data_IF_031794139062
#
_entry.id   IF_031794139062
#
_cell.length_a   1.000
_cell.length_b   1.000
_cell.length_c   1.000
_cell.angle_alpha   90.00
_cell.angle_beta   90.00
_cell.angle_gamma   90.00
#
_symmetry.space_group_name_H-M   'P 1'
#
loop_
_entity.id
_entity.type
_entity.pdbx_description
1 polymer ?
#
# COMPACT_ATOMS: atom_id res chain seq x y z
N UNK A 1 -26.07 -23.32 -5.25
CA UNK A 1 -25.10 -22.35 -4.54
C UNK A 1 -24.83 -21.52 -4.63
N UNK A 2 -24.98 -20.31 -5.63
CA UNK A 2 -25.14 -19.12 -5.69
C UNK A 2 -25.55 -17.95 -4.74
N UNK A 3 -27.05 -18.45 -4.54
CA UNK A 3 -28.06 -17.49 -3.74
C UNK A 3 -27.48 -17.66 -2.46
N UNK A 4 -27.18 -18.41 -1.93
CA UNK A 4 -26.25 -18.34 -0.62
C UNK A 4 -25.56 -17.10 -0.33
N UNK A 5 -25.13 -17.13 -0.91
CA UNK A 5 -24.00 -15.60 -1.05
C UNK A 5 -24.31 -14.33 -1.17
N UNK A 6 -26.11 -14.28 -2.27
CA UNK A 6 -26.00 -12.62 -1.95
C UNK A 6 -27.27 -12.70 -0.91
N UNK A 7 -27.31 -13.89 0.10
CA UNK A 7 -27.87 -13.65 1.29
C UNK A 7 -27.15 -13.69 2.42
N UNK A 8 -25.50 -13.06 2.09
CA UNK A 8 -24.92 -12.75 3.18
C UNK A 8 -24.11 -11.66 2.80
N UNK A 9 -24.65 -10.87 1.51
CA UNK A 9 -24.45 -9.72 1.38
C UNK A 9 -23.89 -8.57 2.28
N UNK A 10 -25.24 -8.69 3.03
CA UNK A 10 -25.87 -7.42 3.91
C UNK A 10 -24.93 -7.39 5.23
N UNK A 11 -24.30 -8.60 5.70
CA UNK A 11 -23.25 -8.90 6.49
C UNK A 11 -21.53 -8.76 6.22
N UNK A 12 -21.29 -9.23 5.31
CA UNK A 12 -19.92 -8.81 4.44
C UNK A 12 -19.66 -7.41 4.20
N UNK A 13 -20.68 -6.58 3.81
CA UNK A 13 -20.73 -5.13 4.03
C UNK A 13 -20.50 -4.61 5.06
N UNK A 14 -21.04 -4.82 6.10
CA UNK A 14 -21.09 -4.26 7.61
C UNK A 14 -19.58 -4.42 7.83
N UNK A 15 -19.28 -5.58 7.78
CA UNK A 15 -17.66 -6.06 7.81
C UNK A 15 -16.44 -5.30 6.86
N UNK A 16 -16.91 -5.20 5.78
CA UNK A 16 -15.98 -4.53 5.18
C UNK A 16 -15.96 -3.00 5.20
N UNK A 17 -17.02 -2.43 5.27
CA UNK A 17 -16.84 -0.94 6.10
C UNK A 17 -15.98 -1.09 7.52
N UNK A 18 -16.32 -1.83 8.53
CA UNK A 18 -15.41 -2.10 9.66
C UNK A 18 -13.90 -1.70 9.59
N UNK A 19 -13.46 -2.91 8.17
CA UNK A 19 -12.32 -3.27 8.39
C UNK A 19 -11.52 -1.72 7.51
N UNK A 20 -12.68 -0.98 6.45
CA UNK A 20 -11.60 0.03 5.98
C UNK A 20 -11.92 1.00 6.66
N UNK A 21 -12.77 1.25 8.27
CA UNK A 21 -12.32 2.30 8.99
C UNK A 21 -11.25 1.94 9.53
N UNK A 22 -10.92 1.18 10.40
CA UNK A 22 -9.75 0.55 10.60
C UNK A 22 -8.84 0.70 10.03
N UNK A 23 -8.60 0.27 8.45
CA UNK A 23 -6.96 0.31 7.92
C UNK A 23 -6.86 2.43 7.71
N UNK A 24 -8.19 2.68 7.62
CA UNK A 24 -7.85 4.35 7.91
C UNK A 24 -7.82 5.26 8.76
N UNK A 25 -8.04 4.26 10.11
CA UNK A 25 -7.02 4.57 11.83
C UNK A 25 -5.55 4.46 11.45
N UNK A 26 -5.21 2.92 11.14
CA UNK A 26 -3.94 2.85 11.42
C UNK A 26 -2.84 3.16 10.34
N UNK A 27 -3.11 3.52 9.24
CA UNK A 27 -2.26 3.62 7.95
C UNK A 27 -1.57 4.90 8.10
N UNK A 28 -2.24 5.65 9.42
CA UNK A 28 -1.76 6.98 9.54
C UNK A 28 0.08 6.79 10.05
N UNK A 29 -0.28 6.05 11.02
CA UNK A 29 1.02 5.55 12.21
C UNK A 29 2.23 4.74 11.02
N UNK A 30 1.70 4.12 10.53
CA UNK A 30 2.36 3.10 9.42
C UNK A 30 3.57 4.07 8.23
N UNK A 31 2.62 4.97 7.90
CA UNK A 31 3.54 5.74 7.18
C UNK A 31 4.47 6.86 7.66
N UNK A 32 4.10 7.28 9.09
CA UNK A 32 5.22 7.73 9.94
C UNK A 32 6.43 6.93 9.95
N UNK A 33 6.50 5.47 10.51
CA UNK A 33 7.35 4.38 10.12
C UNK A 33 8.08 4.66 9.18
N UNK A 34 8.17 5.45 8.23
CA UNK A 34 8.94 5.40 6.86
C UNK A 34 9.91 6.69 7.57
N UNK A 35 9.46 7.70 7.98
CA UNK A 35 10.66 9.03 8.08
C UNK A 35 10.87 8.77 9.61
N UNK A 36 10.37 7.82 10.48
CA UNK A 36 10.80 7.54 11.78
C UNK A 36 12.06 6.38 11.48
N UNK A 37 11.89 5.59 10.55
CA UNK A 37 12.77 4.40 10.34
C UNK A 37 14.15 4.87 9.78
N UNK A 38 14.00 6.36 8.74
CA UNK A 38 15.14 6.65 8.72
C UNK A 38 15.79 7.74 9.56
N UNK A 39 15.35 8.56 10.57
CA UNK A 39 15.78 8.91 11.56
C UNK A 39 16.57 8.44 12.54
N UNK A 40 15.96 7.27 12.62
CA UNK A 40 16.67 6.24 13.40
C UNK A 40 18.04 5.60 12.95
N UNK A 41 18.02 5.04 11.75
CA UNK A 41 19.17 4.66 10.66
C UNK A 41 20.22 5.72 10.66
N UNK A 42 20.04 7.07 10.27
CA UNK A 42 20.52 7.83 9.73
C UNK A 42 21.15 8.25 11.37
N UNK A 43 20.61 8.49 12.79
CA UNK A 43 21.25 7.92 14.17
C UNK A 43 21.77 6.81 14.45
N UNK A 44 21.56 5.56 13.89
CA UNK A 44 22.47 5.06 13.83
C UNK A 44 24.01 4.52 13.23
N UNK A 45 24.04 4.85 11.77
CA UNK A 45 25.20 5.97 11.15
C UNK A 45 26.06 6.98 12.20
N UNK A 46 25.46 7.59 12.47
CA UNK A 46 26.76 8.75 13.43
C UNK A 46 27.19 7.82 15.07
N UNK A 47 26.12 6.94 15.00
CA UNK A 47 27.02 5.85 16.42
C UNK A 47 27.90 4.94 15.73
N UNK A 48 27.68 4.49 14.65
CA UNK A 48 29.16 3.46 13.99
C UNK A 48 29.73 4.30 13.50
N UNK A 49 29.48 5.23 13.43
CA UNK A 49 31.08 6.53 13.16
C UNK A 49 31.91 6.53 14.12
N UNK A 50 31.60 6.83 15.27
CA UNK A 50 32.45 6.48 17.06
C UNK A 50 32.86 5.41 17.12
N UNK A 51 32.19 4.13 16.60
CA UNK A 51 32.89 3.06 17.11
C UNK A 51 32.21 1.72 16.44
N UNK A 52 33.38 0.94 16.18
CA UNK A 52 33.14 -0.11 15.51
C UNK A 52 33.86 -1.53 16.24
N UNK A 53 33.23 -2.63 16.07
CA UNK A 53 33.35 -3.39 16.73
C UNK A 53 32.94 -5.14 15.67
N UNK A 54 33.31 -5.96 16.34
CA UNK A 54 32.77 -7.38 16.31
C UNK A 54 31.64 -7.47 16.82
N UNK A 55 30.82 -9.02 16.28
CA UNK A 55 29.45 -9.47 16.88
C UNK A 55 30.28 -10.39 17.40
N UNK A 56 29.90 -10.84 18.70
CA UNK A 56 30.00 -12.15 19.80
C UNK A 56 28.60 -13.24 19.10
N UNK A 57 28.81 -13.84 18.33
CA UNK A 57 27.88 -15.12 17.82
C UNK A 57 27.70 -16.16 19.21
N UNK A 58 26.30 -16.16 19.25
CA UNK A 58 26.38 -17.28 20.69
C UNK A 58 26.18 -18.56 20.05
N UNK A 59 26.62 -19.39 20.75
CA UNK A 59 27.25 -21.00 20.77
C UNK A 59 25.60 -21.83 19.55
N UNK A 60 26.09 -22.57 18.56
CA UNK A 60 24.65 -22.41 17.81
C UNK A 60 23.50 -22.04 17.26
N UNK A 61 24.16 -20.55 16.71
CA UNK A 61 23.31 -19.41 16.00
C UNK A 61 23.85 -19.70 15.15
N UNK A 62 22.90 -19.57 13.88
CA UNK A 62 23.37 -19.51 12.39
C UNK A 62 22.60 -18.08 11.82
N UNK A 63 23.95 -17.14 11.90
CA UNK A 63 23.38 -16.14 10.86
C UNK A 63 23.73 -15.99 9.35
N UNK A 64 22.45 -15.76 8.86
CA UNK A 64 22.09 -15.77 7.42
C UNK A 64 22.03 -14.70 6.72
N UNK A 65 21.66 -13.28 7.57
CA UNK A 65 21.42 -11.90 6.67
C UNK A 65 22.61 -10.59 7.20
N UNK A 66 22.97 -10.95 8.36
CA UNK A 66 24.67 -10.19 8.13
C UNK A 66 25.85 -10.58 7.85
N UNK A 67 26.37 -9.96 6.73
CA UNK A 67 27.42 -10.38 5.39
C UNK A 67 28.64 -10.24 6.33
N UNK A 68 29.03 -9.27 7.09
CA UNK A 68 30.17 -9.21 7.91
C UNK A 68 29.75 -8.99 9.37
N UNK A 69 30.43 -10.06 10.26
CA UNK A 69 30.49 -10.11 11.63
C UNK A 69 31.64 -9.44 12.57
N UNK A 70 32.39 -9.09 11.74
CA UNK A 70 33.75 -8.59 12.29
C UNK A 70 33.49 -7.21 12.40
N UNK A 71 32.60 -6.05 11.84
CA UNK A 71 32.67 -5.14 11.75
C UNK A 71 30.68 -5.03 12.09
N UNK A 72 30.34 -3.93 12.94
CA UNK A 72 29.13 -3.83 12.89
C UNK A 72 29.27 -2.36 12.34
N UNK A 73 30.23 -1.24 11.97
CA UNK A 73 30.09 -0.54 10.97
C UNK A 73 29.65 -0.90 8.90
N UNK A 74 30.29 -2.01 8.90
CA UNK A 74 30.19 -2.49 7.57
C UNK A 74 28.66 -3.07 8.20
N UNK A 75 28.32 -3.77 8.87
CA UNK A 75 26.74 -4.14 8.98
C UNK A 75 25.58 -2.91 8.61
N UNK A 76 26.33 -1.99 10.17
CA UNK A 76 25.00 -0.48 9.31
C UNK A 76 25.21 -0.12 7.95
N UNK A 77 26.09 0.02 7.22
CA UNK A 77 26.36 0.49 5.96
C UNK A 77 25.72 -0.99 4.88
N UNK A 78 26.00 -2.00 5.43
CA UNK A 78 24.70 -2.78 4.35
C UNK A 78 23.24 -2.38 4.94
N UNK A 79 22.67 -2.57 6.18
CA UNK A 79 21.32 -2.37 6.47
C UNK A 79 21.01 -0.92 5.62
N UNK A 80 22.26 -0.02 5.48
CA UNK A 80 21.53 1.44 5.17
C UNK A 80 21.06 1.30 3.28
N UNK A 81 21.94 0.54 2.81
CA UNK A 81 22.15 0.04 1.47
C UNK A 81 20.74 -0.66 1.25
N UNK A 82 20.68 -1.71 1.94
CA UNK A 82 19.22 -2.82 1.55
C UNK A 82 18.07 -1.84 2.20
N UNK A 83 17.99 -0.78 3.36
CA UNK A 83 17.15 -0.23 3.10
C UNK A 83 16.78 0.93 2.08
N UNK A 84 18.09 1.36 1.55
CA UNK A 84 17.72 2.38 -0.06
C UNK A 84 17.38 2.00 -0.73
N UNK A 85 17.95 0.26 -1.26
CA UNK A 85 16.69 -0.15 -2.02
C UNK A 85 15.48 -0.48 -1.81
N UNK A 86 14.41 -0.82 -0.46
CA UNK A 86 13.49 -1.20 -0.33
C UNK A 86 12.67 -0.17 -0.49
N UNK A 87 13.46 1.11 0.35
CA UNK A 87 12.55 2.43 0.01
C UNK A 87 12.24 2.74 -1.49
N UNK A 88 13.54 2.97 -2.40
CA UNK A 88 13.28 3.40 -3.81
C UNK A 88 12.51 2.68 -4.57
N UNK A 89 12.29 1.06 -4.17
CA UNK A 89 11.63 0.40 -4.99
C UNK A 89 9.89 0.30 -4.50
N UNK A 90 9.76 -0.01 -3.51
CA UNK A 90 8.55 0.78 -2.75
C UNK A 90 8.00 1.60 -3.42
N UNK A 91 8.39 2.86 -3.30
CA UNK A 91 8.00 4.02 -4.01
C UNK A 91 7.70 3.72 -5.41
N UNK A 92 8.40 3.15 -6.43
CA UNK A 92 8.16 3.35 -7.52
C UNK A 92 6.96 2.58 -7.83
N UNK A 93 6.92 1.16 -6.92
CA UNK A 93 5.60 -0.11 -7.29
C UNK A 93 4.94 0.64 -6.81
N UNK A 94 4.72 1.13 -5.57
CA UNK A 94 3.63 2.04 -5.11
C UNK A 94 3.07 3.22 -5.94
N UNK A 95 3.74 3.80 -6.52
CA UNK A 95 3.30 5.03 -7.18
C UNK A 95 2.55 4.34 -8.41
N UNK A 96 3.41 3.25 -9.22
CA UNK A 96 2.33 2.35 -10.28
C UNK A 96 1.28 1.80 -9.68
N UNK A 97 0.70 1.26 -8.65
CA UNK A 97 -0.67 0.66 -8.09
C UNK A 97 -1.21 1.91 -7.92
N UNK A 98 -0.97 3.27 -7.44
CA UNK A 98 -1.40 4.36 -7.63
C UNK A 98 -2.18 4.64 -9.06
N UNK A 99 -1.32 4.74 -10.41
CA UNK A 99 -1.58 5.41 -11.38
C UNK A 99 -2.57 4.34 -12.22
N UNK A 100 -2.17 2.94 -11.55
CA UNK A 100 -3.50 1.98 -12.20
C UNK A 100 -4.64 2.37 -11.26
N UNK A 101 -4.88 1.80 -10.04
CA UNK A 101 -5.69 2.19 -9.30
C UNK A 101 -6.91 3.11 -9.32
N UNK A 102 -6.17 4.53 -9.52
CA UNK A 102 -7.13 5.69 -9.88
C UNK A 102 -7.83 5.74 -11.17
N UNK A 103 -7.69 4.96 -12.00
CA UNK A 103 -8.81 4.62 -13.27
C UNK A 103 -9.79 3.45 -13.07
N UNK A 104 -9.65 2.69 -11.72
CA UNK A 104 -10.87 1.45 -11.68
C UNK A 104 -12.14 2.18 -11.29
N UNK A 105 -12.41 3.34 -10.47
CA UNK A 105 -13.50 3.86 -10.40
C UNK A 105 -14.28 4.22 -11.77
N UNK A 106 -13.57 5.30 -12.66
CA UNK A 106 -14.23 5.34 -13.91
C UNK A 106 -14.73 4.11 -15.04
N UNK A 107 -13.64 2.88 -14.87
CA UNK A 107 -13.99 1.88 -15.87
C UNK A 107 -14.81 1.02 -14.96
N UNK A 108 -15.37 0.87 -13.81
CA UNK A 108 -16.45 0.70 -13.02
C UNK A 108 -17.84 0.92 -13.56
N UNK A 109 -17.62 2.45 -13.28
CA UNK A 109 -19.15 3.09 -13.98
C UNK A 109 -18.56 2.90 -15.23
N UNK A 110 -18.25 3.09 -16.31
CA UNK A 110 -18.39 2.59 -17.17
C UNK A 110 -19.09 1.12 -18.27
N UNK A 111 -18.88 0.19 -17.16
CA UNK A 111 -19.19 -1.45 -17.23
C UNK A 111 -20.59 -1.64 -16.89
N UNK A 112 -20.90 -0.44 -15.59
CA UNK A 112 -22.22 -0.39 -15.35
C UNK A 112 -22.94 0.09 -16.19
N UNK A 113 -22.76 1.21 -16.71
CA UNK A 113 -23.17 1.83 -17.58
C UNK A 113 -23.87 0.89 -19.38
N UNK A 114 -22.52 -0.03 -19.81
CA UNK A 114 -22.68 -0.54 -20.52
C UNK A 114 -23.80 -1.46 -20.14
N UNK A 115 -24.03 -2.26 -18.82
CA UNK A 115 -25.42 -3.29 -18.44
C UNK A 115 -26.26 -2.74 -18.38
N UNK A 116 -26.31 -1.62 -17.72
CA UNK A 116 -27.88 -0.35 -17.72
C UNK A 116 -28.64 -0.09 -19.19
N UNK A 117 -27.71 0.26 -20.13
CA UNK A 117 -28.22 0.84 -21.09
C UNK A 117 -27.58 0.36 -22.28
N UNK A 118 -27.07 -0.26 -22.68
CA UNK A 118 -26.53 -0.47 -24.15
C UNK A 118 -27.37 -2.14 -24.52
N UNK A 119 -27.29 -1.04 -26.16
CA UNK A 119 -28.12 -2.66 -26.55
C UNK A 119 -27.18 -3.90 -26.56
N UNK A 120 -27.87 -5.44 -26.60
CA UNK A 120 -27.07 -6.29 -26.57
C UNK A 120 -26.50 -7.20 -27.32
N UNK A 121 -26.34 -6.43 -28.62
CA UNK A 121 -25.11 -6.49 -29.18
C UNK A 121 -24.10 -5.61 -28.99
N UNK A 122 -24.31 -4.85 -28.38
CA UNK A 122 -22.99 -3.53 -28.19
C UNK A 122 -22.35 -3.96 -26.97
N UNK A 123 -23.14 -4.65 -25.57
CA UNK A 123 -23.44 -4.98 -24.50
C UNK A 123 -22.32 -6.61 -24.99
N UNK A 124 -22.69 -7.21 -25.73
CA UNK A 124 -21.68 -8.79 -26.08
C UNK A 124 -20.43 -8.41 -26.31
N UNK A 125 -20.39 -7.43 -27.28
CA UNK A 125 -19.49 -7.01 -27.24
C UNK A 125 -18.00 -5.89 -27.02
N UNK A 126 -18.77 -5.12 -26.06
CA UNK A 126 -17.45 -4.33 -25.35
C UNK A 126 -17.35 -4.87 -23.51
N UNK A 127 -18.60 -5.56 -23.29
CA UNK A 127 -18.30 -5.87 -21.70
C UNK A 127 -17.31 -6.98 -21.30
N UNK A 128 -17.09 -7.71 -22.18
CA UNK A 128 -15.51 -8.36 -22.01
C UNK A 128 -14.85 -7.77 -22.02
N UNK A 129 -14.43 -7.07 -23.11
CA UNK A 129 -13.19 -5.63 -22.73
C UNK A 129 -12.90 -5.05 -21.59
N UNK A 130 -14.11 -4.66 -21.16
CA UNK A 130 -14.46 -3.68 -20.38
C UNK A 130 -14.36 -3.91 -19.20
N UNK A 131 -14.50 -5.87 -18.68
CA UNK A 131 -14.15 -6.77 -17.27
C UNK A 131 -12.93 -7.24 -17.57
N UNK A 132 -12.06 -7.41 -18.72
CA UNK A 132 -10.66 -7.65 -19.11
C UNK A 132 -9.83 -6.72 -18.54
N UNK A 133 -10.20 -5.38 -19.30
CA UNK A 133 -9.35 -3.99 -18.40
C UNK A 133 -9.17 -3.96 -17.27
N UNK A 134 -10.00 -4.14 -16.32
CA UNK A 134 -10.39 -3.87 -15.27
C UNK A 134 -9.90 -4.88 -14.23
N UNK A 135 -9.76 -6.96 -15.09
CA UNK A 135 -9.07 -7.53 -14.37
C UNK A 135 -7.77 -7.37 -14.50
N UNK A 136 -7.17 -7.28 -15.91
CA UNK A 136 -5.89 -6.71 -15.94
C UNK A 136 -5.29 -5.59 -14.94
N UNK A 137 -5.64 -4.62 -14.81
CA UNK A 137 -5.59 -3.89 -13.69
C UNK A 137 -4.86 -4.08 -12.58
N UNK A 138 -6.37 -5.33 -11.88
CA UNK A 138 -6.28 -5.25 -10.55
C UNK A 138 -5.12 -6.63 -10.41
N UNK A 139 -5.18 -6.90 -11.01
CA UNK A 139 -4.12 -8.25 -11.37
C UNK A 139 -2.34 -7.78 -11.69
N UNK A 140 -2.69 -6.80 -12.52
CA UNK A 140 -1.04 -6.06 -12.31
C UNK A 140 -0.66 -5.14 -11.07
N UNK A 141 -1.59 -4.13 -10.60
CA UNK A 141 -1.67 -4.08 -9.58
C UNK A 141 -1.13 -4.55 -7.90
N UNK A 142 -1.67 -5.74 -8.01
CA UNK A 142 -1.81 -7.15 -6.74
C UNK A 142 -0.35 -7.56 -6.74
N UNK A 143 0.61 -7.79 -8.13
CA UNK A 143 1.81 -8.73 -8.66
C UNK A 143 2.16 -7.56 -8.37
N UNK A 144 2.47 -5.84 -8.26
CA UNK A 144 3.21 -4.91 -8.18
C UNK A 144 3.09 -4.55 -6.72
N UNK A 145 2.20 -4.41 -6.19
CA UNK A 145 2.00 -4.50 -4.19
C UNK A 145 3.25 -6.02 -3.65
N UNK A 146 2.73 -6.91 -4.07
CA UNK A 146 3.38 -7.98 -3.59
C UNK A 146 5.56 -7.56 -3.52
N UNK A 147 5.83 -6.93 -4.42
CA UNK A 147 7.12 -6.54 -4.61
C UNK A 147 7.42 -5.91 -3.50
N UNK A 148 7.44 -5.18 -2.85
CA UNK A 148 7.91 -4.51 -1.59
C UNK A 148 7.99 -5.31 -0.64
N UNK A 149 6.94 -6.38 -0.42
CA UNK A 149 6.67 -7.61 0.37
C UNK A 149 8.51 -7.97 0.72
N UNK A 150 8.56 -8.85 -0.42
CA UNK A 150 10.10 -9.41 -0.31
C UNK A 150 10.84 -8.38 0.33
N UNK A 151 11.41 -7.33 -0.23
CA UNK A 151 12.27 -6.69 0.32
C UNK A 151 12.43 -5.82 1.91
N UNK A 152 11.28 -5.80 2.02
CA UNK A 152 10.75 -4.99 3.58
C UNK A 152 10.97 -6.43 4.29
N UNK A 153 10.50 -7.70 3.96
CA UNK A 153 11.01 -8.67 4.99
C UNK A 153 12.21 -9.19 5.07
N UNK A 154 13.06 -8.91 3.97
CA UNK A 154 15.17 -9.00 3.69
C UNK A 154 15.61 -8.00 4.68
N UNK A 155 15.33 -6.90 4.57
CA UNK A 155 15.48 -5.66 5.68
C UNK A 155 15.04 -5.86 7.27
N UNK A 156 13.36 -6.44 7.38
CA UNK A 156 12.62 -6.79 8.56
C UNK A 156 14.30 -8.28 9.78
N UNK A 157 14.40 -8.62 8.74
CA UNK A 157 15.31 -10.42 8.88
C UNK A 157 16.47 -10.04 9.10
N UNK A 158 17.25 -9.02 7.87
CA UNK A 158 18.16 -8.37 8.75
C UNK A 158 18.57 -7.45 10.13
N UNK A 159 17.55 -6.75 10.22
CA UNK A 159 17.49 -5.83 11.35
C UNK A 159 17.03 -7.02 12.67
N UNK A 160 16.40 -7.83 12.70
CA UNK A 160 16.05 -8.94 13.36
C UNK A 160 17.52 -9.56 13.99
N UNK A 161 18.41 -10.16 13.23
CA UNK A 161 19.31 -10.68 13.23
C UNK A 161 20.84 -9.45 13.81
N UNK A 162 20.56 -8.33 13.57
CA UNK A 162 21.19 -7.19 13.93
C UNK A 162 21.10 -7.36 15.51
N UNK A 163 19.25 -7.14 15.86
CA UNK A 163 18.73 -6.59 16.85
C UNK A 163 19.79 -8.26 18.09
N UNK A 164 19.49 -9.73 17.46
CA UNK A 164 20.01 -10.58 18.72
C UNK A 164 21.39 -10.39 18.53
N UNK A 165 22.36 -10.23 17.88
CA UNK A 165 23.74 -10.13 17.63
C UNK A 165 24.20 -8.76 19.06
N UNK A 166 23.34 -7.92 19.13
CA UNK A 166 23.30 -6.97 19.95
C UNK A 166 23.16 -7.44 21.56
N UNK A 167 22.37 -8.25 21.63
CA UNK A 167 21.68 -8.81 22.96
C UNK A 167 23.24 -9.40 23.55
N UNK A 168 23.77 -10.64 22.49
CA UNK A 168 24.80 -11.07 23.37
C UNK A 168 26.80 -10.17 22.89
N UNK A 169 26.40 -9.24 22.35
CA UNK A 169 27.80 -8.07 21.94
C UNK A 169 28.04 -7.39 23.47
N UNK A 170 28.37 -7.03 23.96
CA UNK A 170 29.00 -5.84 25.03
C UNK A 170 28.96 -4.64 24.77
N UNK A 171 27.53 -3.89 24.27
CA UNK A 171 27.60 -2.85 23.35
C UNK A 171 27.13 -1.59 23.97
N UNK A 172 27.32 -0.22 23.68
CA UNK A 172 26.21 0.57 24.06
C UNK A 172 24.67 0.60 24.00
N UNK A 173 24.18 0.71 25.46
CA UNK A 173 22.87 0.30 25.20
C UNK A 173 21.85 1.47 24.08
N UNK A 174 23.01 2.78 23.94
CA UNK A 174 22.10 3.81 22.73
C UNK A 174 21.96 2.75 21.30
N UNK A 175 23.15 2.39 21.13
CA UNK A 175 23.15 1.23 19.87
C UNK A 175 22.27 0.11 19.88
N UNK A 176 21.38 -0.56 20.83
CA UNK A 176 20.60 -1.33 21.14
C UNK A 176 19.51 -0.79 21.16
N UNK A 177 18.98 0.04 21.17
CA UNK A 177 17.41 0.99 22.05
C UNK A 177 17.21 0.94 19.83
N UNK A 178 18.48 1.84 19.30
CA UNK A 178 17.97 2.68 18.16
C UNK A 178 17.56 1.21 16.95
N UNK A 179 18.53 -0.14 17.23
CA UNK A 179 18.06 -0.70 16.36
C UNK A 179 16.67 -1.77 16.60
N UNK A 180 16.60 -1.85 17.86
CA UNK A 180 14.69 -1.96 18.21
C UNK A 180 14.22 -1.01 17.79
N UNK A 181 14.37 0.56 17.80
CA UNK A 181 13.25 1.49 17.48
C UNK A 181 13.19 1.08 15.76
N UNK A 182 14.08 1.17 14.97
CA UNK A 182 14.45 0.66 13.57
C UNK A 182 13.67 -0.30 13.57
N UNK A 183 14.10 -1.36 14.15
CA UNK A 183 13.18 -2.71 13.65
C UNK A 183 11.11 -2.57 13.81
N UNK A 184 11.10 -1.82 14.77
CA UNK A 184 9.62 -1.81 15.42
C UNK A 184 8.43 -0.47 14.22
N UNK A 185 9.62 0.38 13.74
CA UNK A 185 9.28 0.81 12.09
C UNK A 185 9.09 0.28 11.08
N UNK A 186 10.00 -0.66 11.18
CA UNK A 186 9.85 -1.58 10.09
C UNK A 186 8.62 -2.41 9.88
N UNK A 187 8.52 -3.02 11.13
CA UNK A 187 7.31 -4.12 11.03
C UNK A 187 6.26 -3.27 10.72
N UNK A 188 6.30 -2.00 11.34
CA UNK A 188 4.53 -1.10 10.78
C UNK A 188 4.77 -1.42 9.64
N UNK A 189 6.17 -0.72 8.41
CA UNK A 189 5.80 -0.35 7.28
C UNK A 189 5.66 -1.86 6.40
N UNK A 190 6.72 -2.94 7.14
CA UNK A 190 5.97 -4.62 6.18
C UNK A 190 4.67 -4.86 7.08
N UNK A 191 3.86 -4.92 7.77
CA UNK A 191 2.57 -5.21 8.19
C UNK A 191 1.70 -4.27 7.28
N UNK A 192 1.88 -3.13 6.61
CA UNK A 192 1.12 -2.26 5.74
C UNK A 192 1.09 -2.49 4.35
N UNK A 193 2.42 -2.91 3.91
CA UNK A 193 2.67 -3.38 2.37
C UNK A 193 1.53 -4.91 2.61
N UNK A 194 1.76 -6.10 3.53
CA UNK A 194 0.95 -7.18 3.63
C UNK A 194 -0.38 -6.48 3.38
N UNK A 195 -0.91 -5.90 4.33
CA UNK A 195 -2.47 -4.93 4.65
C UNK A 195 -2.69 -5.17 3.28
N UNK A 196 -2.19 -4.03 2.16
CA UNK A 196 -2.31 -3.39 1.05
C UNK A 196 -2.51 -4.46 0.03
N UNK A 197 -1.53 -5.09 -0.26
CA UNK A 197 -1.45 -6.68 -0.96
C UNK A 197 -2.69 -7.41 -0.71
N UNK A 198 -2.81 -7.69 0.58
CA UNK A 198 -3.92 -9.11 1.07
C UNK A 198 -5.56 -7.85 0.43
N UNK A 199 -5.67 -7.11 0.74
CA UNK A 199 -6.77 -6.23 0.71
C UNK A 199 -6.54 -6.21 -1.02
N UNK A 200 -5.61 -5.81 -1.79
CA UNK A 200 -6.51 -5.92 -3.74
C UNK A 200 -6.46 -7.08 -3.92
N UNK A 201 -6.06 -8.16 -2.82
CA UNK A 201 -6.39 -9.33 -3.56
C UNK A 201 -7.56 -9.83 -3.03
N UNK A 202 -8.27 -9.28 -2.20
CA UNK A 202 -9.93 -10.00 -1.68
C UNK A 202 -10.57 -9.13 -2.83
N UNK A 203 -10.17 -7.74 -2.87
CA UNK A 203 -10.96 -6.90 -3.77
C UNK A 203 -11.10 -7.26 -5.44
N UNK A 204 -9.94 -7.98 -5.52
CA UNK A 204 -9.90 -8.40 -7.10
C UNK A 204 -10.50 -9.84 -7.45
N UNK A 205 -10.38 -10.64 -6.64
CA UNK A 205 -10.96 -12.14 -6.02
C UNK A 205 -12.82 -11.88 -5.63
N UNK A 206 -13.27 -10.66 -5.12
CA UNK A 206 -14.31 -10.49 -4.87
C UNK A 206 -15.14 -10.07 -6.65
N UNK A 207 -14.16 -8.96 -7.30
CA UNK A 207 -14.48 -8.65 -8.49
C UNK A 207 -14.77 -9.52 -9.71
N UNK A 208 -13.19 -10.29 -9.67
CA UNK A 208 -13.28 -11.23 -10.95
C UNK A 208 -14.94 -12.59 -10.78
N UNK A 209 -15.19 -13.26 -9.53
CA UNK A 209 -16.11 -14.07 -8.78
C UNK A 209 -17.70 -13.59 -9.46
N UNK A 210 -17.97 -11.99 -8.96
CA UNK A 210 -19.03 -11.13 -9.13
C UNK A 210 -19.04 -11.23 -10.67
N UNK A 211 -18.50 -10.62 -10.93
CA UNK A 211 -18.41 -10.10 -12.76
C UNK A 211 -18.50 -11.04 -13.82
N UNK A 212 -17.44 -12.42 -13.47
CA UNK A 212 -17.95 -13.39 -14.49
C UNK A 212 -18.95 -14.26 -13.78
N UNK A 213 -19.70 -14.36 -13.02
CA UNK A 213 -21.12 -14.80 -13.08
C UNK A 213 -21.44 -13.74 -14.17
N UNK A 214 -21.66 -12.64 -14.11
CA UNK A 214 -22.38 -11.82 -15.30
C UNK A 214 -22.09 -11.82 -16.52
N UNK A 215 -20.55 -12.43 -17.05
CA UNK A 215 -20.08 -12.55 -17.80
C UNK A 215 -20.78 -13.25 -18.47
N UNK A 216 -20.17 -14.66 -17.74
CA UNK A 216 -21.32 -15.99 -18.43
C UNK A 216 -22.98 -15.87 -18.44
N UNK A 217 -23.42 -15.10 -18.27
CA UNK A 217 -25.08 -14.88 -17.94
C UNK A 217 -25.13 -13.86 -19.63
N UNK A 218 -24.38 -12.84 -19.34
CA UNK A 218 -24.26 -11.92 -21.07
C UNK A 218 -23.90 -13.03 -22.26
N UNK A 219 -23.30 -14.03 -22.08
CA UNK A 219 -23.06 -14.78 -22.96
C UNK A 219 -23.43 -16.07 -23.29
N UNK A 220 -24.17 -16.29 -22.45
CA UNK A 220 -25.53 -17.57 -22.44
C UNK A 220 -26.58 -16.94 -23.36
N UNK A 221 -26.41 -18.02 -24.19
CA UNK A 221 -27.45 -17.49 -25.38
C UNK A 221 -28.89 -17.89 -25.09
N UNK A 222 -29.14 -18.98 -24.04
CA UNK A 222 -30.51 -18.98 -23.88
C UNK A 222 -31.15 -18.94 -22.23
N UNK A 223 -30.24 -17.63 -21.77
CA UNK A 223 -31.01 -16.87 -21.01
C UNK A 223 -31.78 -15.52 -21.10
N UNK A 224 -31.50 -15.06 -22.06
CA UNK A 224 -31.89 -13.91 -22.42
C UNK A 224 -31.59 -12.35 -21.48
N UNK A 225 -30.89 -11.67 -22.12
CA UNK A 225 -30.86 -10.31 -21.12
C UNK A 225 -31.79 -9.40 -21.01
N UNK A 226 -32.76 -9.57 -20.80
CA UNK A 226 -34.10 -8.59 -20.74
C UNK A 226 -33.80 -7.72 -19.56
N UNK A 227 -34.77 -6.32 -20.23
CA UNK A 227 -34.65 -4.90 -19.18
C UNK A 227 -34.85 -5.36 -17.61
N UNK A 228 -36.21 -6.08 -17.76
CA UNK A 228 -36.14 -6.47 -15.67
C UNK A 228 -34.96 -7.36 -15.05
N UNK A 229 -34.18 -8.37 -16.34
CA UNK A 229 -32.94 -9.10 -15.76
C UNK A 229 -31.82 -7.51 -15.56
N UNK A 230 -31.79 -7.16 -16.48
CA UNK A 230 -30.66 -5.87 -16.12
C UNK A 230 -30.94 -5.37 -14.93
N UNK A 231 -31.98 -4.69 -14.49
CA UNK A 231 -32.72 -3.33 -13.35
C UNK A 231 -31.71 -5.12 -12.34
N UNK A 232 -32.37 -5.74 -12.34
CA UNK A 232 -31.85 -6.74 -10.88
C UNK A 232 -30.42 -7.00 -10.93
N UNK A 233 -29.96 -7.29 -11.92
CA UNK A 233 -28.60 -7.29 -11.83
C UNK A 233 -27.68 -6.24 -11.63
N UNK A 234 -28.04 -4.68 -12.44
CA UNK A 234 -27.76 -3.58 -11.45
C UNK A 234 -27.79 -3.41 -10.04
N UNK A 235 -28.66 -3.76 -9.15
CA UNK A 235 -29.32 -3.83 -8.01
C UNK A 235 -28.57 -4.63 -7.40
N UNK A 236 -28.10 -5.98 -7.42
CA UNK A 236 -27.43 -6.74 -7.04
C UNK A 236 -26.03 -5.95 -7.09
N UNK A 237 -25.20 -5.68 -8.35
CA UNK A 237 -24.04 -5.70 -8.44
C UNK A 237 -23.71 -4.17 -7.83
N UNK A 238 -25.01 -3.24 -7.51
CA UNK A 238 -24.06 -1.38 -7.46
C UNK A 238 -23.52 -1.51 -6.05
N UNK A 239 -23.71 -2.33 -4.80
CA UNK A 239 -23.08 -2.34 -3.38
C UNK A 239 -21.66 -2.80 -3.63
N UNK A 240 -21.71 -3.79 -4.46
CA UNK A 240 -20.08 -4.23 -4.72
C UNK A 240 -19.40 -3.50 -5.50
N UNK A 241 -19.65 -2.99 -6.73
CA UNK A 241 -19.01 -1.95 -7.15
C UNK A 241 -18.54 -0.37 -6.21
N UNK A 242 -19.84 -0.08 -5.68
CA UNK A 242 -19.20 0.79 -4.66
C UNK A 242 -17.77 0.33 -3.61
N UNK A 243 -18.24 -1.02 -3.56
CA UNK A 243 -16.96 -1.86 -2.03
C UNK A 243 -15.71 -1.46 -3.73
N UNK A 244 -15.45 -1.88 -4.42
CA UNK A 244 -14.69 -2.12 -5.25
C UNK A 244 -13.78 -0.84 -5.56
N UNK A 245 -15.21 0.38 -5.46
CA UNK A 245 -14.41 1.50 -5.49
C UNK A 245 -13.68 2.18 -4.31
N UNK A 246 -14.33 1.82 -3.46
CA UNK A 246 -13.84 2.24 -1.85
C UNK A 246 -12.82 1.96 -1.49
N UNK A 247 -12.51 0.12 -1.76
CA UNK A 247 -11.08 -0.06 -1.71
C UNK A 247 -10.46 0.47 -2.43
N UNK A 248 -10.24 0.70 -3.65
CA UNK A 248 -9.47 1.40 -4.65
C UNK A 248 -9.14 2.67 -4.45
N UNK A 249 -9.77 3.40 -4.13
CA UNK A 249 -9.61 4.82 -3.42
C UNK A 249 -8.67 4.55 -1.94
N UNK A 250 -8.84 3.31 -1.07
CA UNK A 250 -8.43 3.46 0.23
C UNK A 250 -6.84 3.49 -0.25
N UNK A 251 -6.04 2.33 -1.21
CA UNK A 251 -5.38 2.18 -1.96
C UNK A 251 -4.48 2.92 -2.13
N UNK A 252 -5.32 3.62 -3.59
CA UNK A 252 -5.16 4.89 -4.62
C UNK A 252 -4.36 6.18 -3.43
N UNK A 253 -4.77 6.46 -2.25
CA UNK A 253 -4.99 7.11 -1.28
C UNK A 253 -3.59 6.80 -0.36
N UNK A 254 -3.64 5.66 -0.01
CA UNK A 254 -2.31 5.06 0.80
C UNK A 254 -1.11 5.23 -0.16
N UNK A 255 -1.13 4.58 -1.20
CA UNK A 255 0.07 4.78 -1.74
C UNK A 255 0.11 5.84 -2.55
N UNK A 256 -0.74 6.54 -2.85
CA UNK A 256 -0.06 8.02 -3.04
C UNK A 256 0.76 8.59 -1.95
N UNK A 257 0.12 9.26 -1.12
CA UNK A 257 0.45 9.43 0.19
C UNK A 257 2.34 8.86 0.50
N UNK A 258 2.17 7.97 0.83
CA UNK A 258 3.67 6.77 0.87
C UNK A 258 4.40 7.19 -0.04
N UNK A 259 3.96 7.86 -1.75
CA UNK A 259 5.04 7.58 -2.22
C UNK A 259 5.24 9.34 -2.54
N UNK A 260 4.22 10.27 -1.96
CA UNK A 260 5.01 11.60 -2.09
C UNK A 260 5.57 12.17 -0.79
N UNK A 261 5.39 11.04 0.51
CA UNK A 261 6.21 11.19 1.52
C UNK A 261 7.58 10.48 1.49
N UNK A 262 7.86 9.21 0.41
CA UNK A 262 9.05 8.77 0.51
C UNK A 262 10.13 9.53 -0.41
N UNK A 263 9.50 10.13 -1.18
CA UNK A 263 10.10 11.78 -2.18
C UNK A 263 10.43 12.90 -1.84
N UNK A 264 9.90 13.45 -1.29
CA UNK A 264 10.02 14.52 -0.07
C UNK A 264 10.71 14.17 1.31
N UNK A 265 10.92 12.76 1.95
CA UNK A 265 11.82 12.93 3.05
C UNK A 265 12.59 11.33 2.89
N UNK A 266 12.46 10.76 2.54
CA UNK A 266 13.37 9.32 2.95
C UNK A 266 14.42 9.71 1.24
N UNK A 267 13.88 9.92 -0.09
CA UNK A 267 14.91 9.62 -1.42
C UNK A 267 16.37 10.82 -0.70
N UNK A 268 16.18 11.86 -0.85
CA UNK A 268 16.98 12.85 -0.02
C UNK A 268 17.84 12.36 0.66
N UNK A 269 17.32 12.17 2.25
CA UNK A 269 18.29 12.00 3.57
C UNK A 269 18.56 10.35 3.06
N UNK A 270 18.43 9.30 2.24
CA UNK A 270 19.17 8.09 1.76
C UNK A 270 20.03 8.26 1.02
N UNK A 271 19.96 9.40 0.27
CA UNK A 271 20.92 9.82 -0.98
C UNK A 271 22.07 10.30 -0.44
N UNK A 272 21.74 11.36 0.42
CA UNK A 272 23.04 12.41 0.94
C UNK A 272 23.96 11.68 2.68
N UNK A 273 23.20 10.75 2.91
CA UNK A 273 24.01 10.77 4.53
C UNK A 273 24.66 9.28 4.52
N UNK A 274 25.13 8.71 3.36
CA UNK A 274 26.11 8.19 3.26
C UNK A 274 27.30 8.73 4.19
N UNK A 275 27.75 10.05 3.87
CA UNK A 275 28.99 10.38 5.18
C UNK A 275 29.07 10.00 6.56
N UNK A 276 27.67 9.83 6.60
CA UNK A 276 27.38 10.02 8.53
C UNK A 276 28.24 9.05 9.55
N UNK A 277 28.52 7.93 8.45
CA UNK A 277 29.66 6.60 9.22
C UNK A 277 30.76 6.86 8.99
N UNK A 278 31.32 8.28 8.50
CA UNK A 278 32.44 8.27 8.34
C UNK A 278 33.21 9.65 9.27
N UNK A 279 32.02 10.17 9.85
CA UNK A 279 31.95 11.35 10.76
C UNK A 279 33.41 10.86 12.04
N UNK A 280 34.68 11.72 11.81
CA UNK A 280 35.73 11.95 12.38
C UNK A 280 35.40 12.43 13.99
N UNK A 281 35.16 14.22 14.07
CA UNK A 281 34.73 14.78 14.99
C UNK A 281 33.43 14.45 15.96
N UNK A 282 33.57 14.56 17.22
CA UNK A 282 32.88 14.34 18.25
C UNK A 282 31.61 15.71 18.20
N UNK A 283 31.98 16.81 17.68
CA UNK A 283 30.97 17.78 17.10
C UNK A 283 30.18 18.06 16.31
N UNK A 284 30.94 16.93 15.45
CA UNK A 284 30.28 16.77 14.12
C UNK A 284 28.91 16.01 14.18
N UNK A 285 29.23 14.77 14.76
CA UNK A 285 27.86 13.82 15.49
C UNK A 285 26.87 14.93 16.29
N UNK A 286 27.41 15.45 17.35
CA UNK A 286 26.71 16.00 18.10
C UNK A 286 25.62 16.94 17.21
N UNK A 287 25.75 17.31 16.26
CA UNK A 287 25.64 18.84 15.29
C UNK A 287 24.00 17.85 14.73
N UNK A 288 25.18 16.71 14.11
CA UNK A 288 23.77 15.62 13.09
C UNK A 288 22.74 15.71 13.80
N UNK A 289 23.09 14.72 15.12
CA UNK A 289 21.71 14.10 15.99
C UNK A 289 21.09 14.83 16.48
N UNK A 290 21.11 16.47 16.66
CA UNK A 290 20.84 17.54 16.96
C UNK A 290 19.70 18.16 15.98
N UNK A 291 20.41 17.77 14.75
CA UNK A 291 19.69 18.52 13.48
C UNK A 291 18.61 17.29 13.34
N UNK A 292 18.94 16.26 13.31
CA UNK A 292 17.36 15.21 13.36
C UNK A 292 16.50 15.16 13.80
N UNK A 293 16.76 15.63 15.90
CA UNK A 293 15.73 15.68 16.41
C UNK A 293 14.71 17.01 16.17
N UNK A 294 15.65 18.11 15.54
CA UNK A 294 14.69 19.01 15.49
C UNK A 294 13.69 18.88 13.66
N UNK A 295 14.42 18.32 12.93
CA UNK A 295 14.17 18.10 11.65
C UNK A 295 12.52 16.75 11.35
N UNK A 296 13.39 16.13 12.43
CA UNK A 296 11.85 14.80 12.69
C UNK A 296 10.44 15.48 13.24
N UNK A 297 10.51 16.61 14.27
CA UNK A 297 9.56 16.80 14.99
C UNK A 297 8.60 17.53 13.52
N UNK A 298 8.85 18.42 12.69
CA UNK A 298 8.32 18.94 11.97
C UNK A 298 7.77 18.19 10.68
N UNK A 299 9.08 16.87 10.04
CA UNK A 299 8.17 16.20 9.50
C UNK A 299 7.28 15.60 9.47
N UNK A 300 7.43 14.96 10.89
CA UNK A 300 6.37 14.26 11.58
C UNK A 300 4.86 14.94 11.41
N UNK A 301 4.73 16.11 11.72
CA UNK A 301 3.94 17.02 11.62
C UNK A 301 2.82 17.44 10.28
N UNK A 302 4.02 17.67 9.53
CA UNK A 302 3.27 17.86 8.07
C UNK A 302 2.84 16.32 7.42
N UNK A 303 3.59 15.08 7.77
CA UNK A 303 3.07 13.81 7.27
C UNK A 303 2.01 13.76 8.20
N UNK A 304 1.43 13.97 9.61
CA UNK A 304 0.51 13.92 10.08
C UNK A 304 -1.15 14.45 9.36
N UNK A 305 -0.52 15.70 9.33
CA UNK A 305 -1.74 16.36 8.50
C UNK A 305 -1.63 16.39 6.76
N UNK A 306 -0.81 16.14 6.33
CA UNK A 306 -1.56 15.18 4.95
C UNK A 306 -2.10 13.98 5.03
N UNK A 307 -1.93 13.45 5.78
CA UNK A 307 -2.24 12.07 6.21
C UNK A 307 -3.74 12.48 6.45
N UNK A 308 -4.21 13.02 7.23
CA UNK A 308 -5.27 13.51 7.43
C UNK A 308 -6.08 14.34 6.63
N UNK A 309 -5.44 15.16 5.87
CA UNK A 309 -6.50 15.70 4.93
C UNK A 309 -6.70 14.80 3.64
N UNK A 310 -5.77 14.00 3.26
CA UNK A 310 -6.14 12.89 2.77
C UNK A 310 -7.40 11.75 3.47
N UNK A 311 -7.13 11.93 4.14
CA UNK A 311 -8.60 10.59 4.97
C UNK A 311 -9.89 11.41 5.20
N UNK A 312 -9.73 12.10 5.52
CA UNK A 312 -10.62 13.50 5.73
C UNK A 312 -11.33 13.51 3.72
N UNK A 313 -10.64 14.13 2.94
CA UNK A 313 -10.99 13.47 1.40
C UNK A 313 -11.91 12.70 1.10
N UNK A 314 -11.41 11.10 1.38
CA UNK A 314 -11.77 9.84 1.52
C UNK A 314 -13.39 9.87 1.84
N UNK A 315 -13.11 10.31 3.37
CA UNK A 315 -14.23 10.08 3.95
C UNK A 315 -15.70 11.44 3.59
N UNK A 316 -15.23 12.60 2.85
CA UNK A 316 -16.25 13.39 2.49
C UNK A 316 -16.83 12.37 0.95
N UNK A 317 -15.25 11.73 0.04
CA UNK A 317 -15.95 11.21 -1.00
C UNK A 317 -17.20 10.09 -1.19
N UNK A 318 -16.55 9.40 0.19
CA UNK A 318 -17.67 8.08 0.53
C UNK A 318 -18.41 8.04 1.10
N UNK A 319 -18.73 9.18 1.72
CA UNK A 319 -20.46 9.50 2.39
C UNK A 319 -21.21 9.89 0.90
N UNK A 320 -21.20 10.09 0.23
CA UNK A 320 -21.28 10.49 -1.38
C UNK A 320 -21.41 9.40 -2.33
N UNK A 321 -20.92 8.60 -1.59
CA UNK A 321 -20.28 7.82 -2.91
C UNK A 321 -21.32 7.09 -3.77
N UNK A 322 -22.52 6.69 -3.01
CA UNK A 322 -23.53 5.79 -3.64
C UNK A 322 -24.53 6.88 -4.45
N UNK A 323 -24.92 7.96 -3.95
CA UNK A 323 -25.49 9.00 -4.27
C UNK A 323 -24.81 9.18 -5.75
N UNK A 324 -23.38 9.42 -5.75
CA UNK A 324 -22.89 9.61 -6.85
C UNK A 324 -22.73 8.32 -7.94
N UNK A 325 -23.31 7.39 -8.24
CA UNK A 325 -23.50 6.25 -8.76
C UNK A 325 -24.51 6.51 -9.29
N UNK A 326 -25.61 6.41 -8.32
CA UNK A 326 -26.65 6.72 -8.64
C UNK A 326 -27.48 7.78 -9.79
N UNK A 327 -26.86 8.57 -9.16
CA UNK A 327 -26.79 9.87 -10.00
C UNK A 327 -26.62 9.84 -11.36
N UNK A 328 -24.73 9.21 -11.42
CA UNK A 328 -24.55 8.92 -12.84
C UNK A 328 -25.42 8.05 -13.50
N UNK A 329 -25.73 7.01 -13.03
CA UNK A 329 -27.04 6.30 -14.15
C UNK A 329 -28.45 6.71 -14.68
N UNK A 330 -28.43 7.68 -13.83
CA UNK A 330 -29.68 8.22 -13.94
C UNK A 330 -29.56 9.42 -15.20
N UNK A 331 -28.58 10.00 -15.04
CA UNK A 331 -28.14 11.33 -15.87
C UNK A 331 -27.17 10.86 -17.34
N UNK A 332 -26.65 9.99 -17.41
CA UNK A 332 -25.67 9.52 -18.30
C UNK A 332 -26.84 9.39 -19.44
N UNK A 333 -27.49 9.71 -20.78
CA UNK A 333 -27.56 9.10 -21.70
C UNK A 333 -26.93 8.06 -22.78
N UNK A 334 -27.51 7.12 -23.31
CA UNK A 334 -27.03 6.52 -24.53
C UNK A 334 -25.81 6.93 -25.29
N UNK A 335 -26.15 8.45 -25.81
CA UNK A 335 -25.11 9.58 -26.80
C UNK A 335 -23.96 9.60 -25.71
N UNK A 336 -24.07 9.62 -24.58
CA UNK A 336 -22.87 9.49 -23.82
C UNK A 336 -22.05 8.62 -23.50
N UNK A 337 -22.61 7.29 -23.60
CA UNK A 337 -21.84 6.15 -23.79
C UNK A 337 -21.10 5.88 -24.64
N UNK A 338 -21.23 6.67 -25.62
CA UNK A 338 -20.89 6.28 -27.04
C UNK A 338 -19.07 7.13 -26.74
N UNK A 339 -19.68 8.35 -26.08
CA UNK A 339 -18.16 9.26 -26.49
C UNK A 339 -17.36 8.75 -24.84
N UNK A 340 -17.96 8.12 -24.13
CA UNK A 340 -17.01 7.30 -23.18
C UNK A 340 -15.83 5.97 -23.64
N UNK A 341 -16.67 5.65 -24.79
CA UNK A 341 -15.75 3.88 -24.88
C UNK A 341 -14.49 4.55 -25.99
N UNK A 342 -14.42 5.79 -26.69
CA UNK A 342 -13.72 6.71 -27.23
C UNK A 342 -14.08 6.38 -28.93
#
# INVERSE_FOLDING_TARGET
MHISYLANAPRDLAEHKAENERLVEEWQDWILGNVMGINYLNSLMVHASRQDFAFTIPDGYLIRYVQNKTSFRETVSQLATETKHAFSGAREDLNRVHTGLQRVPEKLKTMVLLMKQAPFELLLMLFPDSFNDIEKLTNDSLVVLRKPEKSFEQVLNLLTEIDHLLTTTQTDQMISLQVSDIKIQWTYLTLMIKELSKRAEVTRNKFIFQFNFILERILDPNVGFTDESRDLIIKILLPVIIEIDQTSDILETITKVYTDMSFLYTDEELGGNGHLILLEKEEDRKRYLKQFQYGLLKQVIQIARLASERHSGFIRRDKNRKANYEKFLAETSPDDLMSLLG
#
